data_IF_262545197239
#
_entry.id   IF_262545197239
#
_cell.length_a   1.000
_cell.length_b   1.000
_cell.length_c   1.000
_cell.angle_alpha   90.00
_cell.angle_beta   90.00
_cell.angle_gamma   90.00
#
_symmetry.space_group_name_H-M   'P 1'
#
loop_
_entity.id
_entity.type
_entity.pdbx_description
1 polymer ?
#
# COMPACT_ATOMS: atom_id res chain seq x y z
N UNK A 1 22.50 1.04 27.37
CA UNK A 1 22.05 1.45 25.79
C UNK A 1 21.64 0.39 25.30
N UNK A 2 20.01 0.40 25.13
CA UNK A 2 19.05 -0.71 24.50
C UNK A 2 19.75 -0.89 23.17
N UNK A 3 20.45 -2.21 22.83
CA UNK A 3 20.74 -2.87 21.28
C UNK A 3 19.00 -3.41 20.63
N UNK A 4 18.14 -3.04 21.16
CA UNK A 4 16.81 -3.40 20.05
C UNK A 4 16.98 -2.73 19.04
N UNK A 5 17.16 -3.27 17.61
CA UNK A 5 17.09 -3.48 16.57
C UNK A 5 16.06 -2.21 15.68
N UNK A 6 16.59 -1.18 15.53
CA UNK A 6 15.44 -0.24 14.92
C UNK A 6 14.52 -0.95 13.98
N UNK A 7 13.13 -1.23 14.83
CA UNK A 7 12.29 -1.87 13.73
C UNK A 7 11.63 -0.87 12.22
N UNK A 8 12.32 -1.77 11.07
CA UNK A 8 11.61 -0.91 10.09
C UNK A 8 10.77 -1.33 9.49
N UNK A 9 9.75 -0.71 8.83
CA UNK A 9 8.39 -0.95 8.42
C UNK A 9 8.33 -0.80 6.60
N UNK A 10 8.23 -1.53 6.26
CA UNK A 10 8.19 -0.90 4.22
C UNK A 10 6.69 -1.79 4.05
N UNK A 11 6.20 -0.65 2.96
CA UNK A 11 5.01 -1.11 2.49
C UNK A 11 5.44 -1.63 1.30
N UNK A 12 4.61 -2.41 0.65
CA UNK A 12 4.69 -3.52 -0.46
C UNK A 12 3.01 -3.33 -1.31
N UNK A 13 3.23 -2.82 -2.28
CA UNK A 13 1.91 -2.50 -2.76
C UNK A 13 1.98 -3.66 -3.91
N UNK A 14 0.80 -3.79 -4.25
CA UNK A 14 0.68 -5.28 -5.58
C UNK A 14 -0.76 -4.54 -6.09
N UNK A 15 -0.18 -4.59 -7.48
CA UNK A 15 -1.36 -4.13 -8.36
C UNK A 15 -2.14 -4.75 -9.69
N UNK A 16 -3.24 -5.73 -9.34
CA UNK A 16 -3.58 -6.21 -10.78
C UNK A 16 -4.26 -5.83 -11.78
N UNK A 17 -3.86 -5.46 -12.99
CA UNK A 17 -5.13 -4.79 -14.07
C UNK A 17 -5.40 -5.98 -14.86
N UNK A 18 -7.05 -5.96 -14.52
CA UNK A 18 -7.76 -6.87 -14.85
C UNK A 18 -8.21 -6.87 -16.44
N UNK A 19 -8.24 -5.42 -16.92
CA UNK A 19 -8.37 -5.01 -18.02
C UNK A 19 -7.35 -5.36 -19.23
N UNK A 20 -5.93 -5.75 -18.18
CA UNK A 20 -4.73 -6.28 -19.06
C UNK A 20 -4.80 -7.61 -19.00
N UNK A 21 -5.23 -8.02 -18.19
CA UNK A 21 -5.32 -9.92 -17.69
C UNK A 21 -6.59 -9.69 -16.78
N UNK A 22 -7.58 -10.05 -17.20
CA UNK A 22 -8.47 -10.36 -16.50
C UNK A 22 -8.70 -11.92 -15.68
N UNK A 23 -7.87 -12.37 -15.56
CA UNK A 23 -6.96 -14.06 -15.30
C UNK A 23 -6.42 -13.28 -13.90
N UNK A 24 -5.98 -12.25 -13.86
CA UNK A 24 -4.85 -11.72 -12.36
C UNK A 24 -3.96 -12.34 -12.15
N UNK A 25 -3.38 -13.12 -13.22
CA UNK A 25 -1.78 -13.94 -13.14
C UNK A 25 -1.08 -12.95 -12.77
N UNK A 26 -0.78 -11.72 -13.89
CA UNK A 26 -0.01 -10.57 -14.24
C UNK A 26 0.01 -9.53 -13.10
N UNK A 27 0.55 -9.39 -12.27
CA UNK A 27 0.73 -8.63 -10.82
C UNK A 27 1.95 -7.74 -11.37
N UNK A 28 1.91 -6.34 -10.75
CA UNK A 28 2.78 -5.26 -10.79
C UNK A 28 2.94 -5.12 -9.19
N UNK A 29 4.39 -5.64 -9.01
CA UNK A 29 4.82 -4.98 -7.25
C UNK A 29 5.54 -3.92 -7.73
N UNK A 30 5.12 -2.95 -6.18
CA UNK A 30 5.84 -1.93 -6.07
C UNK A 30 6.45 -2.23 -4.43
N UNK A 31 7.64 -1.76 -4.60
CA UNK A 31 8.39 -1.99 -2.86
C UNK A 31 8.50 -0.14 -2.53
N UNK A 32 7.64 0.18 -1.33
CA UNK A 32 8.05 1.70 -1.23
C UNK A 32 8.82 1.85 0.12
N UNK A 33 8.70 3.02 0.33
CA UNK A 33 9.74 3.82 0.98
C UNK A 33 9.44 2.48 2.50
N UNK A 34 10.51 3.12 2.97
CA UNK A 34 10.90 2.51 4.60
C UNK A 34 10.41 3.65 5.58
N UNK A 35 10.01 3.19 6.63
CA UNK A 35 9.08 3.77 7.63
C UNK A 35 10.03 3.46 9.26
N UNK A 36 9.76 4.35 10.04
CA UNK A 36 10.64 4.12 11.30
C UNK A 36 9.98 3.51 12.25
N UNK A 37 8.55 3.70 11.83
CA UNK A 37 6.90 3.32 12.72
C UNK A 37 5.89 2.60 11.83
N UNK A 38 5.20 1.58 12.85
CA UNK A 38 4.16 0.97 12.13
C UNK A 38 2.94 2.31 11.85
N UNK A 39 3.24 2.95 12.54
CA UNK A 39 1.75 4.28 12.51
C UNK A 39 2.11 5.18 11.27
N UNK A 40 3.48 5.90 11.05
CA UNK A 40 4.11 5.94 9.66
C UNK A 40 3.51 5.45 8.42
N UNK A 41 4.30 4.00 8.58
CA UNK A 41 3.66 3.17 7.49
C UNK A 41 2.13 3.36 6.99
N UNK A 42 1.32 3.39 7.70
CA UNK A 42 -0.17 2.71 7.68
C UNK A 42 -0.61 4.61 7.19
N UNK A 43 0.10 5.46 7.86
CA UNK A 43 -0.21 6.74 6.81
C UNK A 43 0.14 7.03 5.70
N UNK A 44 1.44 5.50 5.58
CA UNK A 44 1.95 6.07 4.44
C UNK A 44 1.00 5.22 3.06
N UNK A 45 0.57 4.08 3.83
CA UNK A 45 0.21 3.19 2.48
C UNK A 45 -1.69 3.80 2.35
N UNK A 46 -1.82 4.44 2.97
CA UNK A 46 -3.06 5.05 2.68
C UNK A 46 -3.11 6.19 1.50
N UNK A 47 -1.67 6.78 1.29
CA UNK A 47 -1.67 7.51 0.19
C UNK A 47 -1.02 7.18 -1.29
N UNK A 48 -0.80 6.05 -0.72
CA UNK A 48 0.42 5.62 -1.81
C UNK A 48 -0.35 5.53 -3.45
N UNK A 49 -1.32 4.79 -3.78
CA UNK A 49 -2.04 4.84 -4.53
C UNK A 49 -2.63 6.56 -5.23
N UNK A 50 -2.95 7.64 -4.79
CA UNK A 50 -2.21 9.05 -5.18
C UNK A 50 -0.43 9.29 -5.25
N UNK A 51 0.25 8.69 -4.59
CA UNK A 51 1.54 8.98 -5.55
C UNK A 51 1.85 8.37 -6.60
N UNK A 52 1.14 6.95 -6.69
CA UNK A 52 1.10 6.30 -8.06
C UNK A 52 0.39 7.32 -9.21
N UNK A 53 -0.35 8.21 -8.66
CA UNK A 53 -1.05 8.91 -9.66
C UNK A 53 -2.65 8.39 -10.06
N UNK A 54 -2.82 6.83 -9.56
CA UNK A 54 -4.27 6.64 -9.46
C UNK A 54 -5.47 7.34 -8.65
N UNK A 55 -6.59 7.94 -9.83
CA UNK A 55 -7.70 8.75 -9.13
C UNK A 55 -8.70 7.94 -8.86
N UNK A 56 -9.23 8.73 -7.87
CA UNK A 56 -10.67 7.89 -7.44
C UNK A 56 -11.66 6.98 -8.71
N UNK A 57 -11.38 8.10 -9.62
CA UNK A 57 -12.34 7.95 -10.89
C UNK A 57 -11.77 6.63 -11.69
N UNK A 58 -10.44 6.01 -11.20
CA UNK A 58 -9.80 4.94 -12.04
C UNK A 58 -10.68 3.50 -11.25
N UNK A 59 -11.04 3.55 -10.47
CA UNK A 59 -11.50 2.37 -9.65
C UNK A 59 -13.13 2.49 -9.76
N UNK A 60 -13.65 1.52 -10.04
CA UNK A 60 -15.18 0.84 -10.09
C UNK A 60 -15.86 0.57 -8.91
N UNK A 61 -14.85 0.38 -7.92
CA UNK A 61 -15.16 0.47 -6.90
C UNK A 61 -14.15 0.97 -5.82
N UNK A 62 -14.20 1.71 -4.66
CA UNK A 62 -13.39 2.04 -4.47
C UNK A 62 -13.31 2.24 -2.82
N UNK A 63 -12.99 0.90 -1.93
CA UNK A 63 -13.05 0.98 -0.19
C UNK A 63 -11.96 1.23 0.46
N UNK A 64 -12.12 2.07 1.15
CA UNK A 64 -11.28 2.40 2.44
C UNK A 64 -11.85 1.58 3.57
N UNK A 65 -10.88 0.38 3.37
CA UNK A 65 -10.96 -0.86 5.18
C UNK A 65 -10.10 0.49 6.13
N UNK A 66 -10.91 1.33 6.64
CA UNK A 66 -10.25 1.71 7.93
C UNK A 66 -10.43 1.16 9.00
N UNK A 67 -9.07 0.37 9.49
CA UNK A 67 -9.02 -0.79 10.65
C UNK A 67 -9.17 -0.04 11.96
N UNK A 68 -10.62 0.32 11.61
CA UNK A 68 -11.44 0.61 13.04
C UNK A 68 -11.45 -0.62 13.82
N UNK A 69 -10.33 -0.98 14.83
CA UNK A 69 -10.12 -2.13 15.94
C UNK A 69 -11.92 -1.54 16.79
N UNK A 70 -12.71 -2.68 16.44
CA UNK A 70 -13.42 -2.76 17.84
C UNK A 70 -12.42 -3.55 18.47
#
# INVERSE_FOLDING_TARGET
MSNSPELLYRIILTVIDYYVDPSGAKRSIYILDTNPTLEAAKNSAFRVLATLRYKLEDFVEYVIHSSSTE
#
